data_IF_442913457353
#
_entry.id   IF_442913457353
#
_cell.length_a   1.000
_cell.length_b   1.000
_cell.length_c   1.000
_cell.angle_alpha   90.00
_cell.angle_beta   90.00
_cell.angle_gamma   90.00
#
_symmetry.space_group_name_H-M   'P 1'
#
loop_
_entity.id
_entity.type
_entity.pdbx_description
1 polymer ?
#
# COMPACT_ATOMS: atom_id res chain seq x y z
N UNK A 1 -8.73 -17.18 58.90
CA UNK A 1 -9.85 -16.10 59.03
C UNK A 1 -9.73 -15.50 57.54
N UNK A 2 -10.93 -15.65 56.75
CA UNK A 2 -11.45 -15.02 55.67
C UNK A 2 -10.55 -13.40 55.41
N UNK A 3 -10.83 -13.04 54.06
CA UNK A 3 -10.82 -12.18 53.47
C UNK A 3 -11.23 -12.25 51.82
N UNK A 4 -12.60 -12.15 51.60
CA UNK A 4 -12.95 -12.64 50.77
C UNK A 4 -13.58 -10.90 49.77
N UNK A 5 -13.35 -11.49 48.21
CA UNK A 5 -14.54 -10.53 47.40
C UNK A 5 -14.36 -9.57 47.84
N UNK A 6 -13.68 -8.28 46.31
CA UNK A 6 -14.77 -7.30 46.28
C UNK A 6 -14.51 -7.00 44.50
N UNK A 7 -15.48 -7.54 43.83
CA UNK A 7 -15.87 -7.43 42.79
C UNK A 7 -17.34 -7.41 42.81
N UNK A 8 -18.08 -6.72 42.99
CA UNK A 8 -19.53 -6.12 42.89
C UNK A 8 -20.24 -6.38 40.97
N UNK A 9 -20.37 -7.30 40.46
CA UNK A 9 -21.38 -6.99 39.10
C UNK A 9 -22.51 -6.04 39.11
N UNK A 10 -22.04 -4.80 38.85
CA UNK A 10 -23.53 -3.82 39.16
C UNK A 10 -22.87 -2.76 38.17
N UNK A 11 -22.59 -2.60 37.12
CA UNK A 11 -22.32 -1.45 35.84
C UNK A 11 -24.08 -1.43 35.52
N UNK A 12 -24.18 -0.36 36.65
CA UNK A 12 -25.50 0.39 36.34
C UNK A 12 -24.91 1.05 34.76
N UNK A 13 -26.08 0.60 33.84
CA UNK A 13 -26.19 0.80 32.12
C UNK A 13 -26.38 2.67 32.01
N UNK A 14 -25.76 3.84 32.28
CA UNK A 14 -26.63 5.09 32.37
C UNK A 14 -26.81 5.23 30.46
N UNK A 15 -27.38 5.17 30.57
CA UNK A 15 -28.15 5.63 29.42
C UNK A 15 -28.59 6.95 29.41
N UNK A 16 -27.57 7.35 28.25
CA UNK A 16 -27.02 8.94 27.98
C UNK A 16 -25.62 9.89 27.99
N UNK A 17 -24.70 9.29 28.63
CA UNK A 17 -23.37 9.56 29.01
C UNK A 17 -22.25 9.35 27.63
N UNK A 18 -21.70 10.19 27.55
CA UNK A 18 -20.57 10.10 26.02
C UNK A 18 -19.24 8.95 27.03
N UNK A 19 -19.20 8.04 26.66
CA UNK A 19 -18.23 6.61 26.59
C UNK A 19 -17.18 7.35 27.02
N UNK A 20 -16.16 7.06 28.31
CA UNK A 20 -14.70 7.71 28.10
C UNK A 20 -13.78 6.52 27.24
N UNK A 21 -12.99 6.97 26.50
CA UNK A 21 -11.53 6.51 26.42
C UNK A 21 -11.72 5.07 26.82
N UNK A 22 -11.10 4.78 28.22
CA UNK A 22 -10.80 4.03 29.46
C UNK A 22 -12.42 2.95 29.38
N UNK A 23 -13.63 3.37 29.46
CA UNK A 23 -14.85 2.42 29.54
C UNK A 23 -14.92 1.49 28.45
N UNK A 24 -14.31 2.45 27.16
CA UNK A 24 -14.32 1.60 25.82
C UNK A 24 -13.68 0.92 25.46
N UNK A 25 -12.34 1.23 25.99
CA UNK A 25 -10.98 0.05 25.97
C UNK A 25 -11.26 -1.17 26.88
N UNK A 26 -12.21 -0.94 28.40
CA UNK A 26 -12.68 -1.96 29.20
C UNK A 26 -13.69 -2.80 28.37
N UNK A 27 -14.32 -2.53 28.07
CA UNK A 27 -15.70 -2.99 26.88
C UNK A 27 -15.41 -3.94 25.73
N UNK A 28 -14.22 -3.08 25.12
CA UNK A 28 -13.34 -4.33 24.12
C UNK A 28 -13.10 -5.05 24.49
N UNK A 29 -12.02 -4.88 25.53
CA UNK A 29 -11.04 -6.06 26.12
C UNK A 29 -11.83 -6.99 26.65
N UNK A 30 -13.50 -6.96 26.93
CA UNK A 30 -14.30 -8.00 27.63
C UNK A 30 -14.66 -8.72 26.68
N UNK A 31 -15.43 -8.54 25.74
CA UNK A 31 -15.80 -8.32 24.51
C UNK A 31 -14.88 -9.44 23.82
N UNK A 32 -13.58 -8.75 23.31
CA UNK A 32 -12.46 -9.54 22.77
C UNK A 32 -12.34 -10.97 23.93
N UNK A 33 -12.02 -10.75 24.42
CA UNK A 33 -12.15 -12.42 25.75
C UNK A 33 -13.01 -13.08 25.08
N UNK A 34 -14.32 -12.61 25.05
CA UNK A 34 -15.59 -13.67 24.76
C UNK A 34 -15.21 -14.23 23.36
N UNK A 35 -14.70 -13.48 22.09
CA UNK A 35 -14.31 -13.92 21.06
C UNK A 35 -13.43 -15.11 20.98
N UNK A 36 -12.57 -14.55 21.73
CA UNK A 36 -11.12 -15.27 21.90
C UNK A 36 -11.53 -16.90 22.46
N UNK A 37 -12.30 -17.07 23.64
CA UNK A 37 -12.83 -18.32 24.35
C UNK A 37 -13.35 -19.34 23.11
N UNK A 38 -14.19 -18.93 22.08
CA UNK A 38 -15.17 -19.21 21.20
C UNK A 38 -14.03 -19.54 20.24
N UNK A 39 -13.04 -18.84 20.13
CA UNK A 39 -12.75 -19.60 18.45
C UNK A 39 -11.24 -20.25 18.98
N UNK A 40 -11.13 -20.25 20.05
CA UNK A 40 -9.71 -20.79 20.87
C UNK A 40 -10.21 -21.49 22.17
N UNK A 41 -11.48 -22.43 22.02
CA UNK A 41 -11.33 -22.82 23.76
C UNK A 41 -10.49 -23.70 24.74
N UNK A 42 -9.33 -24.69 23.64
CA UNK A 42 -8.70 -25.42 24.05
C UNK A 42 -6.88 -24.86 24.56
N UNK A 43 -7.21 -23.73 24.17
CA UNK A 43 -5.93 -23.05 24.17
C UNK A 43 -6.18 -22.17 24.88
N UNK A 44 -5.93 -22.06 26.32
CA UNK A 44 -5.43 -20.87 27.12
C UNK A 44 -4.50 -19.99 26.53
N UNK A 45 -3.31 -19.97 26.33
CA UNK A 45 -2.54 -19.00 25.82
C UNK A 45 -2.62 -18.52 24.44
N UNK A 46 -3.39 -18.92 23.62
CA UNK A 46 -3.92 -18.13 22.39
C UNK A 46 -4.83 -17.10 23.06
N UNK A 47 -5.92 -17.51 23.74
CA UNK A 47 -6.97 -16.92 24.84
C UNK A 47 -6.40 -15.14 25.38
N UNK A 48 -4.80 -15.33 25.80
CA UNK A 48 -4.49 -14.26 26.68
C UNK A 48 -4.16 -13.10 25.38
N UNK A 49 -4.70 -11.81 25.98
CA UNK A 49 -4.72 -10.36 25.66
C UNK A 49 -3.78 -10.06 25.97
N UNK A 50 -2.15 -9.55 25.45
CA UNK A 50 -1.46 -8.21 25.68
C UNK A 50 -2.09 -7.25 25.81
N UNK A 51 -1.91 -6.35 26.77
CA UNK A 51 -2.62 -4.91 26.89
C UNK A 51 -1.73 -4.22 26.79
N UNK A 52 -1.40 -2.76 26.24
CA UNK A 52 -0.97 -1.49 26.63
C UNK A 52 -1.20 -0.11 25.87
N UNK A 53 -1.47 0.68 26.66
CA UNK A 53 -1.65 1.99 26.76
C UNK A 53 -2.53 1.84 25.39
N UNK A 54 -1.96 2.03 24.58
CA UNK A 54 -2.13 1.95 22.79
C UNK A 54 -2.62 1.04 21.56
N UNK A 55 -2.51 -0.28 22.27
CA UNK A 55 -3.20 -1.80 21.43
C UNK A 55 -3.42 -2.68 22.68
N UNK A 56 -4.20 -3.29 22.27
CA UNK A 56 -4.78 -4.75 22.53
C UNK A 56 -3.80 -6.21 21.61
N UNK A 57 -2.97 -6.42 22.24
CA UNK A 57 -2.75 -7.85 21.06
C UNK A 57 -2.71 -9.04 21.49
N UNK A 58 -3.27 -9.87 20.52
CA UNK A 58 -3.71 -10.82 20.53
C UNK A 58 -3.52 -11.99 19.38
N UNK A 59 -4.15 -13.25 19.72
CA UNK A 59 -4.17 -14.25 18.98
C UNK A 59 -5.46 -13.59 17.43
N UNK A 60 -4.55 -14.08 16.54
CA UNK A 60 -5.69 -13.47 15.16
C UNK A 60 -6.77 -14.86 15.27
N UNK A 61 -7.95 -14.41 14.95
CA UNK A 61 -9.24 -15.43 15.28
C UNK A 61 -9.22 -15.84 13.47
N UNK A 62 -8.74 -14.91 12.86
CA UNK A 62 -9.02 -15.25 11.52
C UNK A 62 -8.47 -16.04 10.69
N UNK A 63 -6.99 -15.90 11.11
CA UNK A 63 -5.52 -16.57 10.59
C UNK A 63 -5.54 -17.76 11.18
N UNK A 64 -6.00 -17.77 12.49
CA UNK A 64 -5.63 -18.58 13.94
C UNK A 64 -4.01 -18.32 14.14
N UNK A 65 -3.43 -17.61 13.86
CA UNK A 65 -1.86 -17.72 13.69
C UNK A 65 -0.96 -18.65 13.31
N UNK A 66 0.51 -18.90 13.93
CA UNK A 66 1.10 -20.60 13.19
C UNK A 66 0.57 -21.66 14.28
N UNK A 67 0.31 -22.34 13.53
CA UNK A 67 -0.26 -23.74 14.58
C UNK A 67 0.96 -24.27 15.30
N UNK A 68 2.81 -23.91 14.75
CA UNK A 68 3.85 -24.15 15.47
C UNK A 68 4.01 -23.14 16.54
N UNK A 69 3.55 -21.94 16.56
CA UNK A 69 4.15 -21.06 17.83
C UNK A 69 2.60 -20.76 18.61
N UNK A 70 2.18 -21.23 19.91
CA UNK A 70 0.91 -21.18 20.53
C UNK A 70 1.17 -19.52 20.70
N UNK A 71 1.87 -18.97 21.07
CA UNK A 71 2.70 -17.74 21.78
C UNK A 71 3.19 -16.17 21.18
N UNK A 72 2.92 -16.91 19.55
CA UNK A 72 2.32 -15.51 18.40
C UNK A 72 1.29 -14.84 18.80
N UNK A 73 0.97 -13.87 18.55
CA UNK A 73 0.22 -12.83 19.01
C UNK A 73 0.28 -12.00 17.55
N UNK A 74 -0.07 -11.52 16.92
CA UNK A 74 -0.69 -10.90 15.74
C UNK A 74 -1.49 -9.83 15.30
N UNK A 75 -2.97 -10.43 15.61
CA UNK A 75 -3.77 -9.53 15.91
C UNK A 75 -3.62 -8.26 16.88
N UNK A 76 -4.04 -7.01 16.46
CA UNK A 76 -4.49 -5.99 17.09
C UNK A 76 -5.63 -5.19 17.05
N UNK A 77 -5.62 -5.03 18.48
CA UNK A 77 -6.47 -3.52 18.32
C UNK A 77 -6.02 -2.58 18.79
N UNK A 78 -6.10 -0.81 17.63
CA UNK A 78 -4.92 0.10 17.96
C UNK A 78 -5.53 1.04 18.59
N UNK A 79 -5.36 1.71 19.48
CA UNK A 79 -6.16 2.86 20.22
C UNK A 79 -5.00 4.14 20.06
N UNK A 80 -3.89 4.14 19.60
CA UNK A 80 -3.43 5.23 19.54
C UNK A 80 -4.08 6.09 17.82
N UNK A 81 -3.52 7.53 17.99
CA UNK A 81 -4.25 8.37 17.48
C UNK A 81 -3.34 8.12 15.63
N UNK A 82 -3.75 8.22 14.67
CA UNK A 82 -3.42 7.41 13.29
C UNK A 82 -4.37 6.79 12.52
N UNK A 83 -3.89 6.59 11.19
CA UNK A 83 -4.82 5.64 10.39
C UNK A 83 -5.05 4.14 10.65
N UNK A 84 -5.00 3.77 12.10
CA UNK A 84 -5.50 2.65 12.29
C UNK A 84 -6.32 2.39 13.60
N UNK A 85 -6.74 3.54 14.10
CA UNK A 85 -7.05 3.90 15.45
C UNK A 85 -8.44 3.57 15.37
N UNK A 86 -8.87 2.98 16.41
CA UNK A 86 -10.18 2.24 16.78
C UNK A 86 -10.65 1.03 15.71
N UNK A 87 -9.20 0.25 15.41
CA UNK A 87 -9.13 -0.58 13.85
C UNK A 87 -9.10 -1.70 14.59
N UNK A 88 -9.23 -2.73 13.96
CA UNK A 88 -8.64 -4.09 14.28
C UNK A 88 -7.17 -4.35 13.10
N UNK A 89 -6.00 -4.92 13.01
CA UNK A 89 -5.30 -5.26 11.75
C UNK A 89 -4.40 -6.19 13.00
N UNK A 90 -4.75 -7.49 11.48
CA UNK A 90 -3.39 -8.66 11.86
C UNK A 90 -2.35 -8.12 10.57
N UNK A 91 -1.12 -8.82 11.67
CA UNK A 91 -0.04 -8.57 10.77
C UNK A 91 0.74 -9.85 10.22
N UNK A 92 -0.56 -10.70 10.41
CA UNK A 92 0.02 -12.16 9.79
C UNK A 92 -1.01 -12.42 8.34
N UNK A 93 -1.98 -12.49 8.52
CA UNK A 93 -2.96 -12.33 7.48
C UNK A 93 -3.32 -11.07 6.66
N UNK A 94 -2.86 -9.96 7.08
CA UNK A 94 -3.41 -8.47 6.72
C UNK A 94 -4.53 -8.12 6.59
N UNK A 95 -5.72 -8.83 7.40
CA UNK A 95 -6.74 -8.35 8.18
C UNK A 95 -6.96 -7.15 8.02
N UNK A 96 -7.95 -6.15 8.01
CA UNK A 96 -7.94 -5.17 8.11
C UNK A 96 -9.31 -4.54 8.63
N UNK A 97 -10.12 -3.82 9.71
CA UNK A 97 -11.42 -3.41 9.55
C UNK A 97 -11.49 -3.06 10.97
N UNK A 98 -13.01 -1.71 11.05
CA UNK A 98 -13.28 -1.29 12.15
C UNK A 98 -13.46 -2.36 13.02
N UNK A 99 -13.54 -1.78 14.95
CA UNK A 99 -13.65 -2.89 15.92
C UNK A 99 -15.10 -3.13 15.68
N UNK A 100 -15.69 -2.39 15.01
CA UNK A 100 -16.98 -2.78 15.13
C UNK A 100 -17.27 -3.73 13.94
N UNK A 101 -17.26 -3.90 13.15
CA UNK A 101 -17.03 -4.84 12.31
C UNK A 101 -16.19 -6.39 12.33
N UNK A 102 -15.24 -6.12 13.66
CA UNK A 102 -14.30 -7.27 13.82
C UNK A 102 -15.31 -8.01 15.07
N UNK A 103 -15.87 -7.56 15.81
CA UNK A 103 -16.88 -8.08 16.70
C UNK A 103 -18.46 -8.88 15.55
N UNK A 104 -18.74 -8.53 14.85
CA UNK A 104 -19.86 -8.69 14.03
C UNK A 104 -19.16 -10.01 13.17
N UNK A 105 -18.61 -10.22 12.82
CA UNK A 105 -17.58 -11.19 12.17
C UNK A 105 -17.55 -12.32 13.02
N UNK A 106 -17.42 -12.19 14.38
CA UNK A 106 -18.18 -13.15 15.46
C UNK A 106 -19.40 -13.83 16.26
N UNK A 107 -20.56 -12.67 15.07
CA UNK A 107 -21.84 -12.80 15.74
C UNK A 107 -21.83 -11.97 17.16
N UNK A 108 -20.98 -10.89 17.43
CA UNK A 108 -21.00 -10.19 18.57
C UNK A 108 -21.18 -8.65 18.20
N UNK A 109 -22.02 -8.21 18.98
CA UNK A 109 -22.87 -6.84 18.93
C UNK A 109 -21.77 -5.70 19.91
N UNK A 110 -21.52 -4.50 19.47
CA UNK A 110 -21.06 -3.30 20.45
C UNK A 110 -22.48 -3.00 20.63
N UNK A 111 -22.52 -2.36 21.95
CA UNK A 111 -23.96 -1.71 22.31
C UNK A 111 -23.46 -0.20 21.61
N UNK A 112 -24.83 0.03 21.58
CA UNK A 112 -25.09 1.63 20.86
C UNK A 112 -24.24 2.73 21.12
N UNK A 113 -23.88 2.88 22.70
CA UNK A 113 -22.70 3.87 23.04
C UNK A 113 -21.03 3.34 22.90
N UNK A 114 -20.89 1.94 22.57
CA UNK A 114 -19.67 2.27 22.04
C UNK A 114 -19.62 2.17 20.65
N UNK A 115 -20.99 2.41 19.57
CA UNK A 115 -21.16 2.56 18.32
C UNK A 115 -20.51 4.28 18.32
N UNK A 116 -21.49 4.69 18.96
CA UNK A 116 -21.51 6.48 19.03
C UNK A 116 -19.91 6.86 19.35
N UNK A 117 -19.59 6.14 20.38
CA UNK A 117 -17.86 6.39 20.74
C UNK A 117 -17.11 6.25 19.39
N UNK A 118 -17.24 5.25 18.57
CA UNK A 118 -16.79 4.89 17.37
C UNK A 118 -16.98 5.55 16.57
N UNK A 119 -18.28 6.42 16.25
CA UNK A 119 -18.49 6.74 15.27
C UNK A 119 -18.10 8.75 15.32
N UNK A 120 -17.47 9.33 16.91
CA UNK A 120 -17.25 10.32 17.13
C UNK A 120 -15.38 10.44 17.01
N UNK A 121 -14.92 9.19 17.21
CA UNK A 121 -13.91 8.60 17.52
C UNK A 121 -13.06 8.20 15.68
N UNK A 122 -13.90 8.29 14.99
CA UNK A 122 -13.11 7.84 13.55
C UNK A 122 -11.67 7.88 13.34
N UNK A 123 -10.56 7.00 12.94
CA UNK A 123 -9.83 7.84 12.19
C UNK A 123 -10.02 8.26 11.41
N UNK A 124 -9.01 9.59 11.14
CA UNK A 124 -9.69 10.55 10.12
C UNK A 124 -9.39 10.20 8.73
N UNK A 125 -8.98 8.74 8.51
CA UNK A 125 -9.22 8.16 7.37
C UNK A 125 -10.73 7.80 6.51
N UNK A 126 -11.69 7.82 8.12
CA UNK A 126 -13.04 6.65 7.83
C UNK A 126 -14.44 8.40 7.91
N UNK A 127 -13.94 9.26 7.61
CA UNK A 127 -14.93 10.32 7.43
C UNK A 127 -15.23 10.73 5.87
N UNK A 128 -15.94 10.22 5.40
CA UNK A 128 -16.18 10.01 3.77
C UNK A 128 -16.99 10.99 3.48
N UNK A 129 -17.18 12.40 4.16
CA UNK A 129 -18.11 13.71 3.87
C UNK A 129 -16.82 15.36 3.72
N UNK A 130 -15.65 15.09 4.57
CA UNK A 130 -15.11 16.31 4.42
C UNK A 130 -13.64 15.71 3.97
N UNK A 131 -13.44 15.83 2.96
CA UNK A 131 -11.66 15.79 2.73
C UNK A 131 -11.30 16.60 1.68
N UNK A 132 -10.89 18.18 1.87
CA UNK A 132 -10.04 18.52 1.19
C UNK A 132 -8.82 17.54 1.05
N UNK A 133 -7.50 18.17 0.02
CA UNK A 133 -6.96 17.67 0.18
C UNK A 133 -5.96 17.12 1.10
N UNK A 134 -6.05 18.11 1.87
CA UNK A 134 -4.91 17.84 3.45
C UNK A 134 -5.26 16.90 4.17
N UNK A 135 -6.60 16.48 4.11
CA UNK A 135 -6.78 15.21 5.30
C UNK A 135 -6.35 13.61 4.33
N UNK A 136 -6.04 13.95 3.15
CA UNK A 136 -4.90 12.53 2.34
C UNK A 136 -3.88 12.88 2.60
N UNK A 137 -3.09 14.03 3.07
CA UNK A 137 -2.19 14.32 3.48
C UNK A 137 -1.09 13.75 4.75
N UNK A 138 -2.19 14.02 5.33
CA UNK A 138 -2.34 13.59 6.82
C UNK A 138 -2.04 11.93 7.23
N UNK A 139 -3.24 10.98 6.50
CA UNK A 139 -3.16 9.63 6.30
C UNK A 139 -1.81 9.29 5.87
N UNK A 140 -1.27 9.85 4.59
CA UNK A 140 0.18 9.55 3.83
C UNK A 140 1.50 9.99 5.00
N UNK A 141 1.02 11.10 5.65
CA UNK A 141 2.86 11.05 6.75
C UNK A 141 2.17 10.32 7.87
N UNK A 142 1.22 9.90 8.37
CA UNK A 142 1.01 9.06 9.67
C UNK A 142 1.39 7.53 9.01
N UNK A 143 1.63 6.90 7.97
CA UNK A 143 1.90 5.75 7.47
C UNK A 143 3.27 5.25 6.69
N UNK A 144 3.59 6.58 6.49
CA UNK A 144 5.04 6.43 5.32
C UNK A 144 6.09 7.43 5.90
N UNK A 145 6.04 8.21 6.94
CA UNK A 145 6.73 9.47 7.32
C UNK A 145 7.38 10.30 6.34
N UNK A 146 6.07 10.67 5.78
CA UNK A 146 6.11 11.55 4.68
C UNK A 146 7.14 13.15 4.87
N UNK A 147 6.94 13.94 6.22
CA UNK A 147 7.99 14.77 6.43
C UNK A 147 9.41 14.45 6.84
N UNK A 148 9.37 13.04 7.77
CA UNK A 148 11.19 12.56 7.36
C UNK A 148 11.40 11.83 6.36
N UNK A 149 10.85 11.71 5.30
CA UNK A 149 11.31 11.08 3.60
C UNK A 149 11.74 12.93 3.06
N UNK A 150 10.58 13.50 3.08
CA UNK A 150 10.61 14.70 2.49
C UNK A 150 12.08 15.57 3.00
N UNK A 151 12.13 15.87 4.65
CA UNK A 151 13.62 16.43 4.80
C UNK A 151 14.09 16.16 4.40
N UNK A 152 15.13 14.71 4.06
CA UNK A 152 15.83 13.72 3.39
C UNK A 152 15.81 14.04 1.69
N UNK A 153 14.69 14.90 1.19
CA UNK A 153 14.78 14.93 -0.53
C UNK A 153 15.48 16.05 -0.74
N UNK A 154 16.08 15.65 -2.31
CA UNK A 154 16.82 16.76 -2.65
C UNK A 154 16.43 17.58 -3.60
N UNK A 155 16.91 18.82 -3.76
CA UNK A 155 15.80 19.22 -5.05
C UNK A 155 16.31 18.97 -6.28
N UNK A 156 15.28 19.27 -7.52
CA UNK A 156 15.35 18.54 -8.88
C UNK A 156 16.77 18.95 -9.43
N UNK A 157 16.68 20.22 -9.35
CA UNK A 157 17.82 21.49 -9.90
C UNK A 157 19.00 21.01 -9.42
N UNK A 158 19.02 20.67 -8.13
CA UNK A 158 20.18 20.04 -7.49
C UNK A 158 21.17 18.73 -8.31
N UNK A 159 19.96 18.01 -8.90
CA UNK A 159 20.59 17.10 -9.56
C UNK A 159 20.87 17.12 -10.84
N UNK A 160 19.98 18.24 -11.79
CA UNK A 160 20.28 18.96 -12.47
C UNK A 160 22.06 19.62 -13.54
N UNK A 161 22.36 20.40 -12.23
CA UNK A 161 23.37 20.68 -11.85
C UNK A 161 24.59 19.97 -11.64
N UNK A 162 24.43 18.87 -10.66
CA UNK A 162 25.62 18.02 -10.00
C UNK A 162 25.71 17.07 -11.32
N UNK A 163 25.11 16.69 -11.98
CA UNK A 163 25.00 15.60 -12.94
C UNK A 163 24.80 15.96 -14.66
N UNK A 164 25.11 17.44 -14.95
CA UNK A 164 25.03 17.56 -15.71
C UNK A 164 23.50 16.90 -16.45
N UNK A 165 22.71 16.91 -16.10
CA UNK A 165 21.15 16.21 -16.49
C UNK A 165 20.53 17.34 -17.36
N UNK A 166 19.62 16.97 -18.58
CA UNK A 166 18.78 18.03 -19.23
C UNK A 166 17.36 17.77 -18.91
N UNK A 167 16.42 19.25 -19.00
CA UNK A 167 14.75 18.83 -19.18
C UNK A 167 15.26 18.23 -20.39
N UNK A 168 13.62 17.65 -20.53
CA UNK A 168 13.26 17.10 -21.51
C UNK A 168 12.41 17.93 -22.36
N UNK A 169 12.31 17.98 -24.01
CA UNK A 169 12.01 18.61 -24.97
C UNK A 169 11.38 17.90 -25.84
N UNK A 170 9.82 18.17 -25.93
CA UNK A 170 8.92 17.28 -26.85
C UNK A 170 9.98 16.91 -28.16
N UNK A 171 10.46 17.68 -28.46
CA UNK A 171 11.22 17.62 -30.41
C UNK A 171 13.01 16.72 -29.65
N UNK A 172 13.17 16.67 -28.61
CA UNK A 172 14.11 16.29 -28.41
C UNK A 172 14.06 14.34 -28.52
N UNK A 173 15.17 13.99 -28.54
CA UNK A 173 15.42 12.19 -28.76
C UNK A 173 14.71 11.68 -27.27
N UNK A 174 14.79 11.74 -25.97
CA UNK A 174 14.42 11.33 -24.82
C UNK A 174 12.30 11.88 -25.14
N UNK A 175 12.76 13.20 -25.97
CA UNK A 175 11.12 13.37 -26.09
C UNK A 175 10.25 12.85 -26.49
N UNK A 176 10.91 12.24 -27.93
CA UNK A 176 10.31 11.42 -28.98
C UNK A 176 9.78 10.18 -28.36
N UNK A 177 10.81 9.50 -27.45
CA UNK A 177 11.10 8.38 -26.75
C UNK A 177 9.39 8.38 -25.77
N UNK A 178 9.32 9.10 -24.88
CA UNK A 178 8.40 9.54 -24.41
C UNK A 178 6.78 9.41 -25.09
N UNK A 179 6.91 10.77 -25.90
CA UNK A 179 5.72 10.70 -26.64
C UNK A 179 5.42 9.37 -27.71
N UNK A 180 6.31 8.78 -27.88
CA UNK A 180 5.90 7.52 -28.50
C UNK A 180 5.27 6.54 -27.97
N UNK A 181 5.31 6.76 -26.35
CA UNK A 181 4.69 5.85 -24.90
C UNK A 181 3.59 6.65 -24.38
N UNK A 182 3.34 7.67 -25.52
CA UNK A 182 2.10 7.94 -25.10
C UNK A 182 2.40 9.15 -23.70
N UNK A 183 3.52 9.36 -23.09
CA UNK A 183 3.55 9.87 -22.06
C UNK A 183 3.77 11.46 -22.51
N UNK A 184 3.04 12.45 -22.18
CA UNK A 184 3.05 13.86 -22.60
C UNK A 184 3.83 14.99 -21.31
N UNK A 185 3.53 14.45 -19.95
CA UNK A 185 3.78 15.00 -19.20
C UNK A 185 5.38 14.85 -18.53
N UNK A 186 6.42 15.49 -19.27
CA UNK A 186 7.76 15.22 -18.33
C UNK A 186 8.30 15.80 -17.20
N UNK A 187 7.52 16.11 -16.66
CA UNK A 187 7.81 16.75 -15.22
C UNK A 187 8.99 15.76 -14.04
N UNK A 188 8.18 14.46 -14.18
CA UNK A 188 9.46 13.64 -13.56
C UNK A 188 10.12 12.98 -13.99
N UNK A 189 10.71 13.30 -15.48
CA UNK A 189 11.78 13.19 -16.45
C UNK A 189 12.90 13.99 -16.19
N UNK A 190 14.26 13.55 -16.06
CA UNK A 190 15.25 14.04 -16.78
C UNK A 190 15.96 13.22 -17.57
N UNK A 191 17.39 13.20 -18.77
CA UNK A 191 17.56 12.92 -19.65
C UNK A 191 19.39 13.11 -19.42
N UNK A 192 20.01 11.85 -19.40
CA UNK A 192 21.62 11.75 -19.03
C UNK A 192 22.36 11.89 -20.44
N UNK A 193 22.47 12.46 -21.24
CA UNK A 193 23.39 12.90 -23.12
C UNK A 193 24.60 11.77 -22.55
N UNK A 194 24.88 11.57 -21.47
CA UNK A 194 26.45 10.86 -21.74
C UNK A 194 26.10 9.09 -21.65
N UNK A 195 25.06 9.06 -20.97
CA UNK A 195 24.68 7.70 -20.92
C UNK A 195 24.02 7.16 -21.64
N UNK A 196 22.47 8.37 -22.73
CA UNK A 196 21.44 8.17 -23.55
C UNK A 196 20.47 7.05 -22.70
N UNK A 197 20.57 8.15 -21.34
CA UNK A 197 19.40 7.45 -20.45
C UNK A 197 17.99 8.41 -19.92
N UNK A 198 17.20 7.88 -19.97
CA UNK A 198 15.92 8.66 -18.73
C UNK A 198 16.45 8.28 -17.18
N UNK A 199 16.28 9.48 -16.47
CA UNK A 199 16.06 9.69 -15.04
C UNK A 199 14.77 9.54 -14.55
N UNK A 200 14.23 9.03 -14.14
CA UNK A 200 12.57 8.73 -14.16
C UNK A 200 12.67 9.09 -12.24
N UNK A 201 12.22 10.66 -12.13
CA UNK A 201 12.14 10.92 -10.72
C UNK A 201 10.85 10.25 -9.96
N UNK A 202 11.41 9.57 -9.01
CA UNK A 202 10.19 9.68 -7.85
C UNK A 202 10.37 10.89 -6.49
N UNK A 203 9.22 11.24 -6.59
CA UNK A 203 9.12 12.33 -6.07
C UNK A 203 8.38 12.76 -5.10
N UNK A 204 8.27 13.59 -3.94
CA UNK A 204 7.50 14.00 -3.09
C UNK A 204 7.50 15.91 -2.93
N UNK A 205 6.30 16.38 -3.05
CA UNK A 205 6.16 17.93 -3.05
C UNK A 205 7.62 18.08 -4.09
N UNK A 206 7.69 18.05 -5.36
CA UNK A 206 8.58 17.83 -6.50
C UNK A 206 9.89 17.54 -5.80
N UNK A 207 10.35 17.57 -4.62
CA UNK A 207 11.73 16.67 -4.22
C UNK A 207 11.84 15.51 -4.77
N UNK A 208 13.13 15.09 -4.74
CA UNK A 208 13.55 14.25 -5.31
C UNK A 208 13.68 12.61 -4.08
N UNK A 209 13.24 11.85 -3.87
CA UNK A 209 13.59 10.48 -2.75
C UNK A 209 14.23 9.31 -3.61
N UNK A 210 13.86 9.11 -4.58
CA UNK A 210 15.10 8.48 -5.70
C UNK A 210 14.47 8.60 -7.08
N UNK A 211 15.46 7.39 -8.10
CA UNK A 211 15.22 7.78 -8.99
C UNK A 211 15.75 6.64 -9.82
N UNK A 212 14.74 5.98 -11.02
CA UNK A 212 15.52 5.18 -11.65
C UNK A 212 15.93 5.60 -13.24
N UNK A 213 17.20 4.95 -13.72
CA UNK A 213 17.79 5.19 -14.70
C UNK A 213 17.79 4.16 -15.48
N UNK A 214 16.95 4.53 -17.09
CA UNK A 214 16.59 3.83 -17.68
C UNK A 214 17.64 3.75 -19.49
N UNK A 215 18.29 3.09 -19.67
CA UNK A 215 18.86 3.27 -20.65
C UNK A 215 17.70 3.44 -22.20
N UNK A 216 17.69 4.49 -23.08
CA UNK A 216 17.06 4.51 -24.20
C UNK A 216 17.85 4.22 -25.73
N UNK A 217 19.16 3.58 -25.89
CA UNK A 217 19.74 3.15 -26.61
C UNK A 217 19.23 1.80 -27.46
N UNK A 218 19.04 2.08 -28.48
CA UNK A 218 18.39 0.45 -29.47
C UNK A 218 19.55 -0.59 -29.09
N UNK A 219 19.00 -1.52 -28.91
CA UNK A 219 19.81 -3.16 -28.65
C UNK A 219 21.24 -3.43 -27.61
N UNK A 220 20.47 -1.98 -26.79
CA UNK A 220 21.30 -1.89 -25.38
C UNK A 220 21.88 -3.40 -24.68
N UNK A 221 22.80 -3.92 -24.74
CA UNK A 221 22.66 -5.44 -24.11
C UNK A 221 23.38 -5.32 -22.45
N UNK A 222 23.24 -4.47 -21.91
CA UNK A 222 23.26 -3.91 -20.27
C UNK A 222 22.25 -4.24 -19.33
N UNK A 223 22.13 -3.43 -18.28
CA UNK A 223 21.05 -3.29 -17.23
C UNK A 223 20.06 -2.37 -18.19
N UNK A 224 18.92 -2.49 -18.14
CA UNK A 224 18.24 -1.44 -18.93
C UNK A 224 17.52 -0.85 -17.91
N UNK A 225 17.86 -1.00 -16.39
CA UNK A 225 17.13 -0.29 -15.66
C UNK A 225 18.32 -0.45 -14.03
N UNK A 226 18.54 0.84 -13.40
CA UNK A 226 19.24 0.67 -12.42
C UNK A 226 18.20 2.00 -11.51
N UNK A 227 17.89 1.51 -10.26
CA UNK A 227 17.71 1.90 -8.87
C UNK A 227 18.33 2.76 -8.61
N UNK A 228 18.47 4.05 -8.00
CA UNK A 228 19.06 5.00 -6.84
C UNK A 228 18.05 5.34 -5.93
N UNK A 229 18.28 4.76 -5.08
CA UNK A 229 16.92 4.55 -3.52
C UNK A 229 18.03 6.44 -2.99
N UNK A 230 17.12 6.78 -1.86
CA UNK A 230 17.29 7.72 -0.76
C UNK A 230 18.55 7.20 0.16
N UNK A 231 19.05 6.34 0.28
CA UNK A 231 20.13 6.19 0.68
C UNK A 231 21.33 6.40 -0.11
N UNK A 232 21.29 5.42 -1.32
CA UNK A 232 22.08 5.56 -2.49
C UNK A 232 22.85 7.34 -2.64
N UNK A 233 21.55 8.42 -2.69
CA UNK A 233 21.90 9.73 -2.80
C UNK A 233 22.31 10.07 -1.92
N UNK A 234 22.25 10.02 -0.46
CA UNK A 234 23.30 10.29 0.43
C UNK A 234 24.76 10.07 0.54
N UNK A 235 24.87 8.92 0.64
CA UNK A 235 26.33 7.88 0.93
C UNK A 235 27.08 8.12 -0.31
N UNK A 236 25.89 7.90 -2.09
CA UNK A 236 27.40 7.75 -3.08
C UNK A 236 27.61 8.99 -3.62
N UNK A 237 26.25 9.93 -3.87
CA UNK A 237 26.08 11.21 -4.22
C UNK A 237 26.03 12.57 -3.71
N UNK A 238 25.52 13.16 -2.80
CA UNK A 238 25.50 13.88 -1.65
C UNK A 238 27.04 13.67 -1.01
N UNK A 239 27.44 12.71 -0.59
CA UNK A 239 28.25 11.60 0.83
C UNK A 239 28.33 12.92 2.14
N UNK A 240 27.07 13.22 2.63
CA UNK A 240 27.12 14.28 3.57
C UNK A 240 26.87 13.87 4.55
N UNK A 241 26.70 12.79 5.01
CA UNK A 241 26.57 12.30 6.24
C UNK A 241 25.30 11.66 7.12
N UNK A 242 24.37 12.00 6.28
CA UNK A 242 22.82 11.51 6.85
C UNK A 242 22.47 10.38 6.42
N UNK A 243 22.10 9.53 7.49
CA UNK A 243 21.96 8.22 8.06
C UNK A 243 20.90 8.16 7.62
N UNK A 244 19.89 7.63 6.48
CA UNK A 244 18.77 6.90 5.97
C UNK A 244 18.63 5.20 6.61
N UNK A 245 17.70 5.13 7.67
CA UNK A 245 17.21 4.04 8.05
C UNK A 245 16.69 2.91 6.95
N UNK A 246 16.52 1.86 7.53
CA UNK A 246 16.46 1.15 5.73
C UNK A 246 14.53 1.04 5.37
N UNK A 247 13.80 1.52 6.31
CA UNK A 247 12.36 1.59 6.33
C UNK A 247 12.08 2.82 5.55
N UNK A 248 12.63 4.01 5.50
CA UNK A 248 12.56 5.34 4.73
C UNK A 248 13.38 4.81 3.44
N UNK A 249 14.66 4.07 3.69
CA UNK A 249 14.87 3.75 1.90
C UNK A 249 14.18 2.66 1.36
N UNK A 250 13.36 1.80 2.22
CA UNK A 250 12.63 0.55 1.69
C UNK A 250 11.19 1.95 0.68
N UNK A 251 10.78 2.60 1.51
CA UNK A 251 9.61 3.44 0.85
C UNK A 251 10.04 4.45 -0.26
N UNK A 252 11.25 4.89 0.09
CA UNK A 252 11.93 5.67 -1.21
C UNK A 252 11.86 4.93 -2.53
N UNK A 253 12.09 3.94 -2.64
CA UNK A 253 11.77 3.10 -3.46
C UNK A 253 10.55 2.25 -4.51
N UNK A 254 9.65 2.78 -3.88
CA UNK A 254 8.62 2.86 -4.07
C UNK A 254 8.05 4.37 -4.92
N UNK A 255 7.63 3.61 -5.84
CA UNK A 255 7.29 5.00 -7.47
C UNK A 255 5.70 5.48 -6.70
N UNK A 256 5.54 6.84 -6.28
CA UNK A 256 4.45 6.92 -6.43
C UNK A 256 4.18 7.06 -5.46
N UNK A 257 4.28 6.83 -3.77
CA UNK A 257 4.09 6.20 -2.72
C UNK A 257 3.59 7.36 -2.07
N UNK A 258 3.88 8.24 -1.87
CA UNK A 258 3.43 9.44 -1.47
C UNK A 258 2.48 10.43 -2.12
N UNK A 259 2.05 10.10 -3.29
CA UNK A 259 0.85 10.48 -4.04
C UNK A 259 -0.51 9.50 -4.14
N UNK A 260 -0.38 8.71 -3.47
CA UNK A 260 -1.79 7.58 -3.50
C UNK A 260 -2.95 8.12 -2.80
N UNK A 261 -3.61 7.49 -3.10
CA UNK A 261 -4.98 7.41 -1.85
C UNK A 261 -5.44 6.25 -1.39
N UNK A 262 -5.26 6.47 -0.20
CA UNK A 262 -5.37 4.91 0.49
C UNK A 262 -6.39 4.64 0.88
N UNK A 263 -7.14 5.23 0.15
CA UNK A 263 -8.76 5.22 0.65
C UNK A 263 -9.22 4.18 -0.65
N UNK A 264 -8.73 4.38 -1.35
CA UNK A 264 -9.14 3.82 -3.06
C UNK A 264 -8.30 2.44 -3.38
N UNK A 265 -8.70 0.97 -3.70
CA UNK A 265 -7.69 0.34 -4.22
C UNK A 265 -6.31 0.42 -4.88
N UNK A 266 -5.47 0.60 -4.44
CA UNK A 266 -4.22 0.68 -4.69
C UNK A 266 -3.35 -0.68 -5.11
N UNK A 267 -3.06 0.24 -6.92
CA UNK A 267 -2.66 -0.70 -7.46
C UNK A 267 -0.88 -0.74 -7.31
N UNK A 268 -0.57 -1.69 -8.37
CA UNK A 268 1.31 -2.27 -7.63
C UNK A 268 1.46 -2.82 -8.93
N UNK A 269 2.43 -1.96 -10.16
CA UNK A 269 2.73 -2.76 -10.99
C UNK A 269 4.40 -2.76 -11.04
N UNK A 270 5.20 -3.51 -11.52
CA UNK A 270 6.71 -3.73 -11.80
C UNK A 270 7.48 -2.37 -12.08
N UNK A 271 7.37 -1.77 -12.78
CA UNK A 271 7.84 -0.58 -13.63
C UNK A 271 7.49 0.67 -13.70
N UNK A 272 7.71 1.96 -13.30
CA UNK A 272 7.07 3.21 -13.18
C UNK A 272 7.02 4.11 -13.79
N UNK A 273 6.78 3.42 -15.13
CA UNK A 273 6.47 3.71 -16.72
C UNK A 273 4.65 3.43 -16.92
N UNK A 274 4.32 1.53 -16.61
CA UNK A 274 3.42 1.02 -16.35
C UNK A 274 2.15 1.79 -15.22
N UNK A 275 2.41 2.42 -13.73
CA UNK A 275 2.01 3.08 -13.23
C UNK A 275 1.50 4.51 -13.39
N UNK A 276 2.09 5.19 -14.56
CA UNK A 276 1.55 6.37 -14.57
C UNK A 276 0.38 6.31 -15.10
N UNK A 277 -0.23 5.21 -15.65
CA UNK A 277 -1.36 4.72 -16.85
C UNK A 277 -2.49 4.35 -15.66
N UNK A 278 -2.26 4.22 -14.74
CA UNK A 278 -3.24 3.39 -13.72
C UNK A 278 -3.84 4.30 -12.86
N UNK A 279 -5.19 4.27 -12.42
CA UNK A 279 -5.52 5.53 -11.47
C UNK A 279 -4.50 4.73 -10.30
N UNK A 280 -4.29 5.34 -8.79
CA UNK A 280 -4.18 5.15 -7.49
C UNK A 280 -2.98 4.21 -7.72
N UNK A 281 -1.77 3.95 -8.25
CA UNK A 281 -0.89 2.86 -8.81
C UNK A 281 0.73 3.45 -8.05
N UNK A 282 1.40 1.97 -7.33
CA UNK A 282 2.81 2.46 -6.91
C UNK A 282 3.48 1.50 -8.15
N UNK A 283 5.11 1.65 -8.66
CA UNK A 283 5.29 0.69 -9.00
C UNK A 283 6.62 0.42 -8.23
N UNK A 284 6.85 -1.16 -8.09
CA UNK A 284 7.63 -1.89 -6.69
C UNK A 284 8.91 -1.91 -7.37
N UNK A 285 9.45 -1.60 -8.34
CA UNK A 285 10.45 -1.74 -9.26
C UNK A 285 11.36 -3.29 -9.44
N UNK A 286 10.16 -4.10 -9.69
CA UNK A 286 10.53 -5.67 -9.38
C UNK A 286 9.56 -6.68 -8.94
N UNK A 287 9.71 -7.70 -9.84
CA UNK A 287 8.04 -8.06 -9.05
C UNK A 287 7.99 -9.36 -8.39
N UNK A 288 9.63 -9.38 -7.85
CA UNK A 288 9.60 -10.20 -6.53
C UNK A 288 9.86 -9.75 -5.67
N UNK A 289 10.06 -8.51 -5.34
CA UNK A 289 9.74 -7.86 -3.94
C UNK A 289 8.15 -7.79 -3.53
N UNK A 290 8.15 -8.35 -2.45
CA UNK A 290 6.90 -8.36 -1.83
C UNK A 290 7.29 -6.82 -0.77
N UNK A 291 6.45 -6.21 -0.93
CA UNK A 291 6.76 -4.68 -0.18
C UNK A 291 5.39 -5.04 0.78
N UNK A 292 5.75 -4.54 2.02
CA UNK A 292 4.66 -4.53 2.89
C UNK A 292 4.08 -3.40 3.25
N UNK A 293 3.52 -2.29 2.96
CA UNK A 293 3.62 -0.97 3.03
C UNK A 293 1.99 -1.05 4.14
N UNK A 294 1.75 -2.22 4.48
CA UNK A 294 -0.10 -2.16 5.21
C UNK A 294 -1.04 -1.75 4.84
N UNK A 295 -0.90 -1.62 3.19
CA UNK A 295 -2.31 -1.64 2.19
C UNK A 295 -2.35 -2.96 1.83
N UNK A 296 -3.68 -3.21 1.51
CA UNK A 296 -3.95 -4.02 0.74
C UNK A 296 -3.70 -3.72 -1.04
N UNK A 297 -2.68 -4.50 -1.86
CA UNK A 297 -2.32 -4.61 -2.83
C UNK A 297 -2.70 -5.16 -4.44
N UNK A 298 -3.53 -4.37 -5.07
CA UNK A 298 -3.67 -4.95 -6.93
C UNK A 298 -2.84 -5.29 -7.19
N UNK A 299 -2.13 -6.14 -7.47
CA UNK A 299 -0.99 -6.58 -8.59
C UNK A 299 -1.56 -6.57 -9.98
N UNK A 300 -0.30 -5.70 -10.99
CA UNK A 300 -0.47 -5.96 -12.37
C UNK A 300 0.63 -6.15 -12.54
N UNK A 301 1.23 -7.35 -13.25
CA UNK A 301 2.00 -8.28 -13.34
C UNK A 301 1.85 -8.16 -15.18
N UNK A 302 2.77 -7.91 -15.77
CA UNK A 302 3.48 -8.19 -17.37
C UNK A 302 2.46 -9.52 -17.85
N UNK A 303 2.55 -9.62 -18.98
CA UNK A 303 1.49 -11.07 -19.41
C UNK A 303 2.03 -11.79 -19.82
N UNK A 304 3.68 -11.68 -19.30
CA UNK A 304 4.78 -12.81 -20.19
C UNK A 304 4.86 -14.25 -19.10
N UNK A 305 5.01 -15.35 -19.21
CA UNK A 305 5.25 -16.17 -18.70
C UNK A 305 5.47 -15.78 -16.59
N UNK A 306 6.52 -14.97 -16.83
CA UNK A 306 7.31 -14.65 -15.35
C UNK A 306 6.24 -13.80 -14.46
N UNK A 307 5.53 -12.76 -15.31
CA UNK A 307 4.42 -12.33 -14.79
C UNK A 307 2.55 -13.42 -14.60
N UNK A 308 2.54 -14.06 -15.48
CA UNK A 308 1.68 -15.37 -15.15
C UNK A 308 2.08 -15.62 -13.80
N UNK A 309 3.54 -16.49 -13.58
CA UNK A 309 3.98 -17.36 -12.76
C UNK A 309 3.28 -16.80 -11.35
N UNK A 310 3.88 -14.89 -11.17
CA UNK A 310 3.79 -14.46 -9.73
C UNK A 310 2.08 -13.73 -9.88
N UNK A 311 1.52 -13.53 -10.58
CA UNK A 311 -0.02 -13.26 -10.64
C UNK A 311 -1.06 -14.75 -9.70
N UNK A 312 -0.58 -15.84 -10.76
CA UNK A 312 -0.95 -17.06 -9.83
C UNK A 312 -0.87 -17.17 -8.23
N UNK A 313 0.61 -16.75 -7.98
CA UNK A 313 0.81 -17.17 -6.92
C UNK A 313 0.53 -16.14 -5.78
N UNK A 314 -0.32 -15.09 -6.38
CA UNK A 314 -0.67 -13.81 -5.38
C UNK A 314 -2.27 -13.79 -5.15
N UNK A 315 -2.81 -14.67 -6.58
CA UNK A 315 -3.86 -14.89 -6.79
C UNK A 315 -4.63 -16.46 -5.42
N UNK A 316 -3.75 -17.06 -5.57
CA UNK A 316 -3.82 -18.16 -4.86
C UNK A 316 -3.72 -17.81 -2.97
N UNK A 317 -2.92 -16.59 -2.73
CA UNK A 317 -3.34 -15.96 -1.39
C UNK A 317 -4.35 -14.92 -1.47
N UNK A 318 -5.39 -15.09 -2.16
CA UNK A 318 -6.52 -14.41 -1.89
C UNK A 318 -6.10 -12.57 -2.41
N UNK A 319 -4.92 -12.35 -3.11
CA UNK A 319 -4.45 -11.23 -3.85
C UNK A 319 -5.71 -10.70 -4.72
N UNK A 320 -5.71 -9.44 -5.65
CA UNK A 320 -6.54 -8.98 -6.46
C UNK A 320 -5.36 -8.97 -7.54
N UNK A 321 -5.67 -9.76 -8.36
CA UNK A 321 -4.62 -9.83 -9.93
C UNK A 321 -5.35 -9.07 -11.08
N UNK A 322 -4.45 -9.00 -12.18
CA UNK A 322 -5.14 -8.29 -13.45
C UNK A 322 -5.02 -9.13 -14.16
N UNK A 323 -6.41 -9.61 -14.93
CA UNK A 323 -6.94 -10.52 -15.57
C UNK A 323 -6.40 -9.75 -17.09
N UNK A 324 -5.55 -10.48 -17.75
CA UNK A 324 -4.91 -9.61 -19.50
C UNK A 324 -5.76 -10.39 -20.33
N UNK A 325 -6.47 -12.06 -20.18
CA UNK A 325 -7.22 -12.50 -21.25
C UNK A 325 -8.59 -11.81 -20.95
N UNK A 326 -9.07 -11.34 -20.29
CA UNK A 326 -10.25 -11.14 -19.87
C UNK A 326 -10.54 -9.20 -20.62
N UNK A 327 -8.94 -8.59 -20.75
CA UNK A 327 -9.03 -7.49 -21.35
C UNK A 327 -9.05 -7.93 -22.75
N UNK A 328 -8.01 -8.17 -22.88
CA UNK A 328 -7.90 -8.97 -24.17
C UNK A 328 -9.14 -9.69 -25.15
N UNK A 329 -10.20 -10.09 -24.45
CA UNK A 329 -11.07 -10.70 -25.41
C UNK A 329 -12.05 -9.23 -25.09
N UNK A 330 -12.18 -8.19 -24.37
CA UNK A 330 -13.08 -7.32 -24.53
C UNK A 330 -12.71 -6.20 -25.68
N UNK A 331 -10.99 -5.96 -26.11
CA UNK A 331 -10.25 -4.89 -26.65
C UNK A 331 -9.80 -5.52 -27.97
N UNK A 332 -9.73 -6.79 -27.84
CA UNK A 332 -9.37 -7.65 -29.43
C UNK A 332 -8.09 -7.09 -29.98
N UNK A 333 -7.22 -6.76 -28.78
CA UNK A 333 -5.66 -6.77 -29.22
C UNK A 333 -4.63 -8.24 -29.63
N UNK A 334 -4.14 -7.88 -30.65
CA UNK A 334 -3.27 -9.31 -30.74
C UNK A 334 -2.65 -9.88 -30.09
N UNK A 335 -2.29 -11.32 -29.93
CA UNK A 335 -1.04 -12.06 -29.20
C UNK A 335 0.46 -11.57 -29.30
N UNK A 336 0.79 -11.68 -28.66
CA UNK A 336 1.93 -11.34 -28.43
C UNK A 336 2.93 -11.53 -27.01
N UNK A 337 4.15 -12.34 -27.25
CA UNK A 337 4.58 -12.95 -26.23
C UNK A 337 4.44 -11.86 -24.71
N UNK A 338 4.33 -11.26 -24.71
CA UNK A 338 4.72 -9.78 -23.71
C UNK A 338 3.79 -8.27 -23.72
N UNK A 339 2.58 -8.33 -23.22
CA UNK A 339 2.25 -7.20 -22.58
C UNK A 339 2.22 -6.35 -21.45
N UNK A 340 2.58 -5.44 -21.53
CA UNK A 340 2.58 -4.52 -20.33
C UNK A 340 1.50 -2.92 -20.65
N UNK A 341 1.46 -2.68 -19.47
CA UNK A 341 0.20 -1.31 -19.48
C UNK A 341 0.37 -0.33 -20.35
N UNK A 342 1.66 -0.12 -20.22
CA UNK A 342 1.97 0.96 -21.57
C UNK A 342 2.07 0.77 -23.04
N UNK A 343 2.35 -0.32 -23.23
CA UNK A 343 1.92 -1.48 -24.52
C UNK A 343 0.63 -1.17 -25.04
N UNK A 344 -0.04 -1.79 -24.08
CA UNK A 344 -1.72 -1.64 -24.19
C UNK A 344 -2.33 -0.05 -24.46
N UNK A 345 -1.74 0.78 -23.93
CA UNK A 345 -2.16 2.21 -24.03
C UNK A 345 -1.72 2.76 -25.12
N UNK A 346 -0.28 2.50 -25.79
CA UNK A 346 -0.09 2.55 -27.17
C UNK A 346 -0.48 2.14 -28.08
N UNK A 347 -0.88 0.76 -28.40
CA UNK A 347 -2.10 -0.11 -29.13
C UNK A 347 -4.02 0.65 -29.16
N UNK A 348 -4.31 1.32 -27.69
CA UNK A 348 -5.16 2.23 -28.14
C UNK A 348 -4.95 3.25 -28.60
N UNK A 349 -3.95 3.70 -28.85
CA UNK A 349 -3.83 5.67 -29.16
C UNK A 349 -3.64 4.90 -30.34
N UNK A 350 -3.12 3.73 -30.87
CA UNK A 350 -2.42 3.45 -32.51
C UNK A 350 -4.14 3.28 -33.21
N UNK A 351 -4.85 2.34 -32.44
CA UNK A 351 -6.04 1.75 -32.71
C UNK A 351 -7.74 2.84 -32.81
N UNK A 352 -7.28 4.01 -32.59
CA UNK A 352 -8.29 5.15 -31.88
C UNK A 352 -8.97 4.18 -30.69
N UNK A 353 -9.02 3.18 -29.99
CA UNK A 353 -9.60 2.98 -29.07
C UNK A 353 -9.02 3.66 -27.85
N UNK A 354 -10.55 3.83 -27.07
CA UNK A 354 -10.50 4.54 -25.43
C UNK A 354 -9.67 3.53 -24.80
N UNK A 355 -9.16 4.01 -23.62
CA UNK A 355 -8.52 3.19 -22.53
C UNK A 355 -10.07 3.05 -21.66
N UNK A 356 -9.68 1.82 -20.69
CA UNK A 356 -10.49 1.56 -20.03
C UNK A 356 -10.76 2.50 -18.66
N UNK A 357 -12.46 2.73 -18.92
CA UNK A 357 -12.60 3.99 -17.55
C UNK A 357 -12.79 3.35 -16.16
N UNK A 358 -12.72 2.19 -15.99
CA UNK A 358 -12.89 1.41 -14.61
C UNK A 358 -11.89 0.15 -14.88
N UNK A 359 -10.52 0.46 -14.52
CA UNK A 359 -9.65 -0.88 -14.54
C UNK A 359 -9.74 -1.33 -13.55
N UNK A 360 -10.80 -1.21 -12.57
CA UNK A 360 -11.18 -2.35 -11.22
C UNK A 360 -11.65 -3.49 -11.77
N UNK A 361 -12.55 -3.22 -13.00
CA UNK A 361 -13.69 -3.94 -13.42
C UNK A 361 -12.35 -5.46 -14.00
N UNK A 362 -11.16 -5.25 -13.92
CA UNK A 362 -10.06 -6.22 -14.75
C UNK A 362 -9.53 -7.01 -13.39
N UNK A 363 -9.57 -6.74 -12.36
CA UNK A 363 -8.84 -7.54 -11.14
C UNK A 363 -9.91 -8.46 -11.05
N UNK A 364 -9.31 -9.66 -10.11
CA UNK A 364 -10.25 -10.51 -9.82
C UNK A 364 -9.42 -10.97 -8.52
N UNK A 365 -9.67 -11.66 -7.49
CA UNK A 365 -9.12 -12.36 -6.03
C UNK A 365 -9.77 -13.69 -5.94
N UNK A 366 -10.30 -14.24 -7.06
CA UNK A 366 -11.03 -15.81 -6.90
C UNK A 366 -9.99 -16.77 -7.92
N UNK A 367 -9.47 -17.60 -6.97
CA UNK A 367 -8.69 -18.50 -7.55
C UNK A 367 -9.92 -19.75 -9.22
N UNK A 368 -10.73 -19.23 -9.40
CA UNK A 368 -11.44 -20.12 -10.43
C UNK A 368 -11.03 -19.03 -11.61
N UNK A 369 -10.54 -17.74 -11.28
CA UNK A 369 -10.21 -16.80 -12.30
C UNK A 369 -9.17 -17.20 -13.28
N UNK A 370 -8.22 -18.18 -12.39
CA UNK A 370 -6.71 -18.69 -13.14
C UNK A 370 -6.58 -18.25 -14.89
N UNK A 371 -7.71 -18.84 -15.51
CA UNK A 371 -7.40 -19.16 -16.88
C UNK A 371 -7.60 -17.50 -17.27
N UNK A 372 -8.02 -16.35 -17.10
CA UNK A 372 -7.53 -14.67 -17.02
C UNK A 372 -6.76 -14.24 -17.38
N UNK A 373 -5.30 -15.06 -16.76
CA UNK A 373 -4.63 -13.66 -16.01
C UNK A 373 -3.22 -13.77 -16.91
#
# INVERSE_FOLDING_TARGET
>A
MSQNSMFSTDVSLNIGGNLSEQDFKDLVYTKLQEVLKKVFPDNREKQRIKVSPTTFQFACPFCRDSARVSSKKRGNFIFKPGPFYNCYKCFNCNSFMSISKFFKEFGENLPLSAVDYLSKNRPVAYNSNILDNNGLSEVVECMFNASEIESCAVEKDFLVRAYRLHYIYVNSRPGQYLTGRCISNFSNFLYDPMSDSLIILNCIKNKVISFQIRCITPNFKGRKYITISLKDIHEKLLKDGVIINDQLNSYSMLFNLYNINPRKPLLATEGPIDSMFLPNCIATLGASKTVNIGLPLWYVYDSDEKGRKESIKKLSKGCHVFMWEKLKREYGFPDKSKWDINDFIIWCNRYGKNVPKYWSSYFSNDSLDIMDI
#
